data_IF_833943729523
#
_entry.id   IF_833943729523
#
_cell.length_a   1.000
_cell.length_b   1.000
_cell.length_c   1.000
_cell.angle_alpha   90.00
_cell.angle_beta   90.00
_cell.angle_gamma   90.00
#
_symmetry.space_group_name_H-M   'P 1'
#
loop_
_entity.id
_entity.type
_entity.pdbx_description
1 polymer ?
#
# COMPACT_ATOMS: atom_id res chain seq x y z
N UNK A 1 42.23 -18.42 34.44
CA UNK A 1 41.08 -18.78 33.48
C UNK A 1 40.35 -17.44 32.96
N UNK A 2 40.65 -16.81 31.45
CA UNK A 2 40.15 -15.77 31.39
C UNK A 2 38.84 -16.25 31.16
N UNK A 3 37.28 -15.94 32.04
CA UNK A 3 36.01 -16.03 31.57
C UNK A 3 35.53 -15.27 30.02
N UNK A 4 35.36 -15.86 29.09
CA UNK A 4 35.07 -15.34 27.96
C UNK A 4 33.35 -15.26 27.53
N UNK A 5 32.41 -14.70 28.24
CA UNK A 5 30.99 -14.59 27.87
C UNK A 5 30.54 -12.96 28.33
N UNK A 6 31.57 -12.49 27.39
CA UNK A 6 31.43 -10.82 27.33
C UNK A 6 31.34 -10.09 25.97
N UNK A 7 31.59 -10.70 24.81
CA UNK A 7 30.87 -10.58 23.60
C UNK A 7 29.32 -11.43 23.01
N UNK A 8 28.61 -10.06 23.03
CA UNK A 8 27.69 -10.19 22.37
C UNK A 8 26.37 -10.37 23.06
N UNK A 9 25.88 -9.38 24.42
CA UNK A 9 24.91 -9.16 24.79
C UNK A 9 23.97 -7.84 23.63
N UNK A 10 23.84 -7.80 23.19
CA UNK A 10 23.25 -6.47 22.16
C UNK A 10 22.46 -5.90 23.33
N UNK A 11 22.45 -4.90 23.10
CA UNK A 11 21.67 -3.85 24.05
C UNK A 11 19.79 -4.61 24.08
N UNK A 12 18.96 -4.99 25.05
CA UNK A 12 18.27 -5.15 24.77
C UNK A 12 17.16 -3.65 24.18
N UNK A 13 16.90 -3.57 22.61
CA UNK A 13 16.36 -3.05 21.96
C UNK A 13 14.53 -3.26 22.02
N UNK A 14 14.12 -2.16 22.18
CA UNK A 14 12.76 -1.71 22.42
C UNK A 14 12.39 -2.49 20.54
N UNK A 15 11.15 -3.69 20.53
CA UNK A 15 11.17 -3.77 18.97
C UNK A 15 10.26 -2.72 18.05
N UNK A 16 10.32 -1.60 18.93
CA UNK A 16 9.57 -0.61 18.91
C UNK A 16 11.11 0.71 18.08
N UNK A 17 12.25 0.76 18.11
CA UNK A 17 13.48 1.08 17.90
C UNK A 17 13.78 0.22 16.35
N UNK A 18 13.45 -0.63 16.30
CA UNK A 18 13.46 -1.62 14.70
C UNK A 18 12.60 -0.89 13.79
N UNK A 19 10.56 -0.78 13.86
CA UNK A 19 10.41 -0.53 13.07
C UNK A 19 9.87 1.46 13.12
N UNK A 20 11.20 1.95 12.28
CA UNK A 20 10.80 3.20 11.75
C UNK A 20 10.52 3.41 10.60
N UNK A 21 9.02 3.87 10.59
CA UNK A 21 8.74 4.40 8.75
C UNK A 21 9.71 5.23 8.13
N UNK A 22 10.37 5.99 8.93
CA UNK A 22 11.36 6.97 8.72
C UNK A 22 13.18 6.61 7.89
N UNK A 23 12.72 5.16 8.27
CA UNK A 23 14.02 4.26 7.98
C UNK A 23 14.57 4.32 6.12
N UNK A 24 15.89 4.58 5.88
CA UNK A 24 15.72 4.38 4.08
C UNK A 24 16.63 3.33 3.98
N UNK A 25 16.22 2.84 2.88
CA UNK A 25 17.34 1.54 2.51
C UNK A 25 18.50 2.50 1.75
N UNK A 26 19.88 2.22 1.62
CA UNK A 26 21.17 2.65 0.83
C UNK A 26 21.27 2.42 -0.59
N UNK A 27 19.87 1.55 -0.99
CA UNK A 27 20.15 0.90 -2.38
C UNK A 27 19.20 1.40 -3.01
N UNK A 28 18.28 2.13 -2.74
CA UNK A 28 16.83 2.76 -2.76
C UNK A 28 17.19 3.87 -3.25
N UNK A 29 16.60 4.44 -4.42
CA UNK A 29 16.86 5.89 -4.84
C UNK A 29 15.88 7.23 -4.45
N UNK A 30 15.92 7.41 -3.31
CA UNK A 30 14.78 8.18 -2.55
C UNK A 30 14.52 9.38 -3.88
N UNK A 31 15.54 9.96 -4.36
CA UNK A 31 15.41 11.08 -5.02
C UNK A 31 14.81 10.67 -6.22
N UNK A 32 14.65 9.67 -6.85
CA UNK A 32 13.94 9.10 -7.93
C UNK A 32 12.80 10.37 -8.11
N UNK A 33 12.42 10.53 -9.17
CA UNK A 33 11.36 11.85 -9.74
C UNK A 33 10.65 11.04 -10.84
N UNK A 34 9.79 10.13 -11.09
CA UNK A 34 9.11 10.23 -12.41
C UNK A 34 9.00 11.82 -13.49
N UNK A 35 9.37 11.44 -14.73
CA UNK A 35 9.29 12.90 -15.26
C UNK A 35 8.01 13.80 -15.67
N UNK A 36 6.76 12.85 -15.65
CA UNK A 36 5.67 12.60 -15.63
C UNK A 36 4.88 11.99 -15.40
N UNK A 37 3.29 11.78 -14.21
CA UNK A 37 2.42 11.04 -14.38
C UNK A 37 1.62 10.86 -15.14
N UNK A 38 1.26 11.54 -16.68
CA UNK A 38 0.44 11.96 -17.95
C UNK A 38 1.00 11.32 -18.69
N UNK A 39 2.60 10.69 -18.92
CA UNK A 39 3.28 10.07 -19.63
C UNK A 39 2.14 9.03 -20.57
N UNK A 40 2.41 8.68 -21.86
CA UNK A 40 1.96 7.67 -22.57
C UNK A 40 1.84 6.38 -21.85
N UNK A 41 1.21 5.30 -21.45
CA UNK A 41 1.48 4.25 -20.99
C UNK A 41 2.96 3.18 -21.64
N UNK A 42 3.62 2.76 -21.34
CA UNK A 42 4.91 1.56 -21.92
C UNK A 42 4.27 0.65 -22.66
N UNK A 43 3.15 -0.29 -22.78
CA UNK A 43 2.51 -1.08 -23.12
C UNK A 43 0.74 -0.92 -23.55
N UNK A 44 -0.01 -2.21 -23.83
CA UNK A 44 -1.14 -1.86 -24.09
C UNK A 44 -1.65 -2.65 -22.90
N UNK A 45 -0.80 -3.59 -21.94
CA UNK A 45 -1.41 -4.06 -20.96
C UNK A 45 -1.82 -2.76 -19.63
N UNK A 46 -0.61 -2.08 -19.51
CA UNK A 46 -1.11 -0.52 -18.78
C UNK A 46 -1.53 -0.01 -18.94
N UNK A 47 -2.00 0.39 -20.72
CA UNK A 47 -2.85 1.15 -20.76
C UNK A 47 -4.40 0.75 -20.77
N UNK A 48 -4.71 -0.63 -20.55
CA UNK A 48 -6.05 -1.30 -20.44
C UNK A 48 -6.40 -1.19 -18.80
N UNK A 49 -4.92 -1.25 -17.90
CA UNK A 49 -5.55 -1.40 -16.58
C UNK A 49 -5.15 -0.23 -15.78
N UNK A 50 -4.83 0.90 -17.21
CA UNK A 50 -4.69 2.20 -16.14
C UNK A 50 -5.93 2.28 -15.24
N UNK A 51 -7.22 2.32 -15.98
CA UNK A 51 -8.24 2.35 -14.88
C UNK A 51 -9.17 1.81 -14.45
N UNK A 52 -8.74 0.59 -14.35
CA UNK A 52 -9.39 -0.99 -13.76
C UNK A 52 -9.40 -0.70 -12.24
N UNK A 53 -10.04 -0.46 -11.70
CA UNK A 53 -9.88 -0.02 -10.37
C UNK A 53 -9.86 -1.33 -9.64
N UNK A 54 -10.81 -2.73 -9.53
CA UNK A 54 -10.37 -3.93 -8.67
C UNK A 54 -9.36 -4.81 -9.08
N UNK A 55 -8.85 -5.44 -7.74
CA UNK A 55 -7.32 -6.02 -7.54
C UNK A 55 -7.86 -7.19 -8.44
N UNK A 56 -8.57 -8.23 -8.47
CA UNK A 56 -8.86 -9.62 -9.04
C UNK A 56 -9.34 -9.13 -10.82
N UNK A 57 -9.87 -8.14 -10.93
CA UNK A 57 -9.98 -7.77 -12.56
C UNK A 57 -8.67 -7.54 -13.08
N UNK A 58 -7.84 -7.02 -12.79
CA UNK A 58 -6.31 -6.26 -12.85
C UNK A 58 -5.50 -7.75 -13.14
N UNK A 59 -5.63 -8.61 -12.51
CA UNK A 59 -4.97 -10.07 -12.47
C UNK A 59 -5.76 -10.71 -13.51
N UNK A 60 -6.85 -10.91 -13.35
CA UNK A 60 -8.12 -11.34 -14.99
C UNK A 60 -7.20 -11.00 -16.11
N UNK A 61 -7.48 -9.60 -16.36
CA UNK A 61 -7.16 -8.84 -17.53
C UNK A 61 -5.63 -9.38 -17.64
N UNK A 62 -4.76 -9.45 -16.57
CA UNK A 62 -3.07 -9.47 -16.73
C UNK A 62 -3.00 -10.86 -17.41
N UNK A 63 -3.62 -12.04 -16.78
CA UNK A 63 -3.65 -13.18 -17.35
C UNK A 63 -4.07 -13.63 -18.29
N UNK A 64 -5.02 -12.71 -19.33
CA UNK A 64 -5.51 -13.13 -20.46
C UNK A 64 -4.43 -12.99 -21.44
N UNK A 65 -4.42 -11.12 -21.00
CA UNK A 65 -3.21 -10.95 -21.42
C UNK A 65 -1.72 -11.33 -22.46
N UNK A 66 -1.35 -11.74 -21.00
CA UNK A 66 -0.42 -12.91 -21.23
C UNK A 66 -0.38 -13.92 -22.08
N UNK A 67 -1.38 -14.63 -22.03
CA UNK A 67 -1.64 -16.28 -22.64
C UNK A 67 -2.42 -15.46 -24.10
N UNK A 68 -2.61 -14.06 -24.47
CA UNK A 68 -2.93 -13.84 -25.67
C UNK A 68 -4.37 -14.28 -26.18
N UNK A 69 -5.21 -13.81 -24.74
CA UNK A 69 -6.93 -14.31 -24.80
C UNK A 69 -7.73 -13.36 -24.41
N UNK A 70 -6.79 -11.77 -24.79
CA UNK A 70 -7.95 -10.74 -24.15
C UNK A 70 -9.23 -10.77 -24.77
N UNK A 71 -9.38 -11.29 -26.05
CA UNK A 71 -10.29 -10.99 -26.71
C UNK A 71 -11.45 -11.97 -26.35
N UNK A 72 -11.23 -13.42 -25.33
CA UNK A 72 -11.83 -14.09 -24.64
C UNK A 72 -12.27 -13.22 -23.53
N UNK A 73 -11.82 -12.33 -22.65
CA UNK A 73 -12.65 -11.81 -21.94
C UNK A 73 -13.74 -10.91 -21.85
N UNK A 74 -15.03 -11.09 -21.02
CA UNK A 74 -15.84 -10.63 -20.97
C UNK A 74 -15.44 -9.22 -21.29
N UNK A 75 -16.53 -8.19 -22.12
CA UNK A 75 -16.20 -6.54 -22.31
C UNK A 75 -16.11 -6.08 -20.85
N UNK A 76 -17.35 -6.04 -19.82
CA UNK A 76 -18.12 -5.85 -18.78
C UNK A 76 -16.70 -5.98 -17.91
N UNK A 77 -15.72 -7.28 -17.93
CA UNK A 77 -14.80 -7.32 -17.07
C UNK A 77 -13.44 -6.45 -17.12
N UNK A 78 -13.30 -6.41 -18.65
CA UNK A 78 -12.29 -5.44 -19.18
C UNK A 78 -12.80 -3.87 -19.37
N UNK A 79 -13.76 -3.74 -18.73
CA UNK A 79 -14.02 -2.13 -18.44
C UNK A 79 -13.39 -1.40 -17.15
N UNK A 80 -13.45 -0.01 -17.59
CA UNK A 80 -12.85 0.63 -16.13
C UNK A 80 -13.54 0.53 -14.89
N UNK A 81 -14.82 0.52 -15.05
CA UNK A 81 -15.67 0.19 -14.14
C UNK A 81 -16.90 -0.85 -14.09
N UNK A 82 -17.17 -1.60 -13.26
CA UNK A 82 -18.06 -2.68 -13.30
C UNK A 82 -19.55 -2.07 -12.61
N UNK A 83 -20.69 -2.51 -13.17
CA UNK A 83 -22.13 -1.92 -12.63
C UNK A 83 -22.22 -2.46 -11.21
N UNK A 84 -23.31 -1.81 -11.01
CA UNK A 84 -23.94 -2.51 -9.39
C UNK A 84 -24.07 -3.80 -9.68
N UNK A 85 -24.63 -4.05 -10.11
CA UNK A 85 -25.08 -6.00 -10.58
C UNK A 85 -24.12 -6.64 -10.97
N UNK A 86 -22.85 -6.21 -11.55
CA UNK A 86 -22.26 -7.18 -11.62
C UNK A 86 -20.69 -7.00 -10.53
N UNK A 87 -20.59 -6.19 -10.21
CA UNK A 87 -19.99 -6.06 -9.02
C UNK A 87 -20.80 -6.92 -7.51
N UNK A 88 -22.00 -7.11 -7.48
CA UNK A 88 -22.56 -7.98 -6.43
C UNK A 88 -22.35 -9.15 -6.80
N UNK A 89 -22.74 -9.07 -8.04
CA UNK A 89 -22.21 -11.16 -8.69
C UNK A 89 -20.66 -11.57 -8.57
N UNK A 90 -20.11 -10.95 -8.62
CA UNK A 90 -18.56 -11.28 -8.23
C UNK A 90 -18.42 -11.56 -6.79
N UNK A 91 -19.34 -10.54 -6.15
CA UNK A 91 -18.84 -10.77 -4.86
C UNK A 91 -19.70 -11.83 -4.12
N UNK A 92 -20.67 -12.32 -4.68
CA UNK A 92 -21.28 -13.22 -4.44
C UNK A 92 -20.34 -14.61 -4.77
N UNK A 93 -19.72 -14.68 -5.80
CA UNK A 93 -18.75 -16.06 -6.24
C UNK A 93 -17.85 -15.95 -4.99
N UNK A 94 -17.09 -14.60 -4.82
CA UNK A 94 -16.30 -14.46 -3.53
C UNK A 94 -15.92 -13.36 -3.52
N UNK A 95 -15.70 -13.02 -1.97
CA UNK A 95 -15.48 -11.71 -1.11
C UNK A 95 -13.88 -10.93 -1.72
N UNK A 96 -13.36 -11.62 -2.51
CA UNK A 96 -12.00 -10.87 -2.37
C UNK A 96 -12.51 -10.54 -3.88
N UNK A 97 -13.33 -10.81 -4.89
CA UNK A 97 -13.62 -9.65 -6.00
C UNK A 97 -14.29 -8.38 -6.21
N UNK A 98 -14.58 -8.13 -4.44
CA UNK A 98 -15.14 -6.95 -3.89
C UNK A 98 -13.68 -5.41 -3.80
N UNK A 99 -12.63 -6.33 -3.55
CA UNK A 99 -11.70 -5.00 -3.53
C UNK A 99 -11.05 -4.34 -4.74
N UNK A 100 -11.13 -3.04 -4.32
CA UNK A 100 -10.96 -2.01 -5.35
C UNK A 100 -11.95 -1.66 -5.82
N UNK A 101 -13.47 -2.14 -6.19
CA UNK A 101 -14.35 -1.73 -7.09
C UNK A 101 -15.21 -0.90 -6.53
N UNK A 102 -15.06 -0.47 -5.71
CA UNK A 102 -16.08 0.55 -4.66
C UNK A 102 -14.91 1.83 -4.43
N UNK A 103 -13.76 1.79 -4.90
CA UNK A 103 -12.81 2.99 -5.43
C UNK A 103 -13.97 3.74 -5.85
N UNK A 104 -13.96 5.21 -5.56
CA UNK A 104 -14.85 6.34 -6.18
C UNK A 104 -13.81 6.06 -7.93
N UNK A 105 -14.70 6.73 -8.89
CA UNK A 105 -14.69 7.11 -10.36
C UNK A 105 -13.45 7.82 -10.50
N UNK A 106 -12.21 7.83 -11.35
CA UNK A 106 -11.13 8.79 -11.60
C UNK A 106 -11.79 10.07 -12.22
N UNK A 107 -11.39 11.34 -11.55
CA UNK A 107 -11.61 11.96 -12.29
C UNK A 107 -10.79 12.71 -13.61
N UNK A 108 -11.42 13.76 -14.01
CA UNK A 108 -10.70 14.11 -15.48
C UNK A 108 -9.23 14.16 -15.28
N UNK A 109 -8.28 13.78 -16.25
CA UNK A 109 -6.66 13.82 -16.34
C UNK A 109 -6.32 13.13 -14.79
N UNK A 110 -6.96 12.70 -13.79
CA UNK A 110 -6.82 11.81 -12.68
C UNK A 110 -5.89 10.45 -13.01
N UNK A 111 -4.89 10.06 -12.27
CA UNK A 111 -4.10 8.94 -12.41
C UNK A 111 -3.90 8.76 -10.60
N UNK A 112 -3.68 7.07 -10.97
CA UNK A 112 -3.32 6.62 -9.45
C UNK A 112 -2.11 6.47 -9.65
N UNK A 113 -0.86 7.04 -8.77
CA UNK A 113 0.19 7.05 -8.39
C UNK A 113 0.68 5.86 -7.16
N UNK A 114 0.13 5.44 -6.57
CA UNK A 114 0.43 4.49 -5.33
C UNK A 114 -0.83 3.73 -4.92
N UNK A 115 -0.67 2.27 -5.22
CA UNK A 115 -1.92 2.00 -4.14
C UNK A 115 -1.53 0.59 -3.43
N UNK A 116 -2.22 0.45 -2.62
CA UNK A 116 -1.92 -0.10 -1.26
C UNK A 116 -3.60 -1.11 -1.17
N UNK A 117 -3.07 -2.59 -0.85
CA UNK A 117 -3.97 -3.92 -0.89
C UNK A 117 -3.87 -4.32 0.14
N UNK A 118 -4.91 -4.65 1.14
CA UNK A 118 -4.60 -5.60 2.26
C UNK A 118 -5.22 -7.12 1.36
N UNK A 119 -4.69 -8.42 2.33
CA UNK A 119 -5.18 -9.45 1.96
C UNK A 119 -5.50 -10.09 3.00
N UNK A 120 -7.19 -8.68 3.34
CA UNK A 120 -8.44 -9.33 4.10
C UNK A 120 -9.49 -10.07 3.16
N UNK A 121 -10.73 -9.78 4.25
CA UNK A 121 -11.64 -10.99 3.60
C UNK A 121 -12.29 -9.92 2.25
N UNK A 122 -12.49 -9.10 2.34
CA UNK A 122 -13.04 -7.93 0.90
C UNK A 122 -11.60 -7.55 0.35
N UNK A 123 -10.83 -7.75 0.48
CA UNK A 123 -9.18 -7.31 0.05
C UNK A 123 -9.62 -5.84 -0.77
N UNK A 124 -9.37 -5.38 0.63
CA UNK A 124 -9.84 -3.76 0.68
C UNK A 124 -8.53 -2.57 0.13
N UNK A 125 -8.80 -1.72 -0.64
CA UNK A 125 -7.82 -1.22 -1.08
C UNK A 125 -7.78 0.21 -1.19
N UNK A 126 -6.74 1.05 -0.85
CA UNK A 126 -6.34 2.55 -0.76
C UNK A 126 -5.63 2.63 -1.39
N UNK A 127 -5.72 4.12 -2.32
CA UNK A 127 -5.24 4.84 -3.49
C UNK A 127 -4.75 6.23 -3.71
N UNK A 128 -3.31 6.56 -3.78
CA UNK A 128 -3.07 8.24 -3.91
C UNK A 128 -3.03 8.37 -5.69
N UNK A 129 -4.14 9.43 -5.70
CA UNK A 129 -4.14 9.81 -7.06
C UNK A 129 -3.47 11.05 -7.44
N UNK A 130 -3.46 11.16 -8.44
CA UNK A 130 -2.97 12.62 -8.99
C UNK A 130 -3.29 13.20 -9.89
N UNK A 131 -3.82 14.67 -9.60
CA UNK A 131 -4.71 15.37 -10.87
C UNK A 131 -3.71 16.74 -11.12
N UNK A 132 -3.69 16.87 -12.48
CA UNK A 132 -2.96 17.98 -12.77
C UNK A 132 -4.48 19.28 -13.08
N UNK A 133 -3.80 20.20 -12.24
CA UNK A 133 -5.07 21.57 -12.42
C UNK A 133 -4.45 22.61 -12.36
N UNK A 134 -5.09 23.86 -12.87
CA UNK A 134 -4.64 24.79 -13.02
C UNK A 134 -4.30 24.93 -14.79
N UNK A 135 -4.65 26.50 -15.02
CA UNK A 135 -4.27 26.42 -16.53
C UNK A 135 -3.12 27.38 -16.73
N UNK A 136 -2.92 28.23 -16.17
CA UNK A 136 -1.43 29.76 -16.36
C UNK A 136 -0.36 28.93 -15.60
N UNK A 137 -0.67 28.02 -14.40
CA UNK A 137 0.38 27.59 -13.55
C UNK A 137 0.05 26.22 -13.29
N UNK A 138 0.14 25.70 -14.23
CA UNK A 138 -0.24 23.97 -13.43
C UNK A 138 0.06 23.24 -12.12
N UNK A 139 -0.69 22.61 -11.51
CA UNK A 139 0.49 22.11 -10.30
C UNK A 139 -0.41 20.93 -10.33
N UNK A 140 0.24 19.86 -9.51
CA UNK A 140 -0.30 18.29 -9.26
C UNK A 140 -1.07 18.45 -8.15
N UNK A 141 -2.29 18.29 -8.17
CA UNK A 141 -3.02 17.60 -6.82
C UNK A 141 -3.02 16.22 -6.37
N UNK A 142 -3.31 16.40 -5.03
CA UNK A 142 -2.94 14.88 -4.31
C UNK A 142 -3.93 14.40 -3.52
N UNK A 143 -4.81 13.10 -3.65
CA UNK A 143 -5.49 13.05 -2.61
C UNK A 143 -5.73 11.57 -2.67
N UNK A 144 -6.14 11.35 -1.44
CA UNK A 144 -5.91 9.40 -0.89
C UNK A 144 -7.77 9.01 -0.93
N UNK A 145 -7.92 8.45 -1.71
CA UNK A 145 -9.39 7.43 -1.37
C UNK A 145 -9.13 6.23 -1.11
N UNK A 146 -10.05 5.84 -0.68
CA UNK A 146 -9.78 3.77 0.13
C UNK A 146 -12.01 4.04 -0.95
N UNK A 147 -12.12 2.53 -0.42
CA UNK A 147 -13.35 2.07 -0.43
C UNK A 147 -14.70 2.76 0.18
N UNK A 148 -14.30 3.16 1.55
CA UNK A 148 -15.00 3.31 2.83
C UNK A 148 -15.53 5.02 2.08
N UNK A 149 -15.00 5.72 1.39
CA UNK A 149 -15.35 7.24 1.66
C UNK A 149 -14.87 7.96 2.93
N UNK A 150 -13.64 7.57 2.90
CA UNK A 150 -12.82 8.09 4.32
C UNK A 150 -12.05 9.59 3.86
N UNK A 151 -11.88 10.30 4.69
CA UNK A 151 -11.23 11.50 4.55
C UNK A 151 -9.72 11.30 5.16
N UNK A 152 -9.22 12.08 4.01
CA UNK A 152 -7.90 11.67 4.43
C UNK A 152 -7.26 12.75 4.27
N UNK A 153 -5.88 13.46 5.17
CA UNK A 153 -5.17 14.42 4.85
C UNK A 153 -3.82 13.94 4.20
N UNK A 154 -3.74 14.47 2.65
CA UNK A 154 -2.28 14.46 2.43
C UNK A 154 -1.51 15.05 1.97
N UNK A 155 -0.43 15.14 2.54
CA UNK A 155 0.86 16.41 2.77
C UNK A 155 2.12 15.92 1.69
N UNK A 156 1.96 17.29 0.56
CA UNK A 156 1.59 17.99 0.23
C UNK A 156 0.64 17.89 -0.49
N UNK A 157 -0.14 18.66 -0.28
CA UNK A 157 -1.68 18.72 -1.02
C UNK A 157 -2.27 18.86 -2.41
N UNK A 158 -0.61 19.85 -3.06
CA UNK A 158 -0.10 19.97 -3.94
C UNK A 158 1.25 20.35 -4.59
N UNK A 159 1.97 20.09 -5.90
CA UNK A 159 3.44 19.78 -6.27
C UNK A 159 3.29 20.50 -7.44
N UNK A 160 4.58 21.15 -7.91
CA UNK A 160 4.93 21.66 -9.39
C UNK A 160 4.96 21.06 -10.13
N UNK A 161 5.57 19.48 -9.68
CA UNK A 161 6.49 18.37 -10.27
C UNK A 161 6.00 17.18 -9.20
N UNK A 162 6.04 15.79 -10.13
CA UNK A 162 5.93 14.77 -9.38
C UNK A 162 6.90 14.41 -8.12
N UNK A 163 6.10 14.14 -7.25
CA UNK A 163 6.99 13.88 -6.25
C UNK A 163 8.36 12.84 -6.34
N UNK A 164 9.30 13.34 -5.87
CA UNK A 164 10.79 12.22 -5.68
C UNK A 164 10.04 10.72 -4.61
N UNK A 165 10.31 9.81 -4.55
CA UNK A 165 9.99 8.39 -4.08
C UNK A 165 9.96 8.88 -2.55
N UNK A 166 11.05 9.58 -1.88
CA UNK A 166 11.26 10.06 -0.52
C UNK A 166 10.10 10.34 0.06
N UNK A 167 9.43 11.76 -1.02
CA UNK A 167 8.24 12.53 -0.26
C UNK A 167 7.29 12.11 -0.26
N UNK A 168 6.75 11.02 -1.20
CA UNK A 168 5.76 10.13 -1.30
C UNK A 168 5.59 9.08 -0.46
N UNK A 169 6.97 8.32 0.25
CA UNK A 169 7.00 7.44 1.37
C UNK A 169 6.37 8.43 2.18
N UNK A 170 7.01 9.58 2.69
CA UNK A 170 7.21 10.96 3.99
C UNK A 170 5.64 10.74 4.07
N UNK A 171 4.84 11.16 2.74
CA UNK A 171 3.59 11.55 2.64
C UNK A 171 2.72 10.61 3.45
N UNK A 172 3.20 9.30 2.55
CA UNK A 172 2.47 8.18 2.63
C UNK A 172 2.16 7.74 4.34
N UNK A 173 3.15 7.68 4.94
CA UNK A 173 3.79 7.37 5.83
C UNK A 173 2.64 8.25 7.21
N UNK A 174 2.33 9.98 6.88
CA UNK A 174 2.15 10.68 7.26
C UNK A 174 0.59 11.05 6.92
N UNK A 175 0.15 10.35 6.34
CA UNK A 175 -1.74 10.26 6.16
C UNK A 175 -2.27 10.26 7.44
N UNK A 176 -3.11 11.72 7.73
CA UNK A 176 -4.21 11.72 8.74
C UNK A 176 -5.56 10.98 7.97
N UNK A 177 -6.08 10.39 8.95
CA UNK A 177 -7.73 10.21 8.35
C UNK A 177 -8.55 11.47 9.20
N UNK A 178 -8.88 11.96 8.46
CA UNK A 178 -10.07 12.93 9.25
C UNK A 178 -11.41 12.40 9.39
N UNK A 179 -11.85 12.42 10.78
CA UNK A 179 -13.19 11.80 10.96
C UNK A 179 -13.54 10.16 11.07
N UNK A 180 -12.56 9.46 11.07
CA UNK A 180 -12.87 7.86 11.41
C UNK A 180 -13.22 7.44 12.94
N UNK A 181 -14.01 6.52 13.38
CA UNK A 181 -14.60 6.47 14.46
C UNK A 181 -13.71 5.24 15.27
N UNK A 182 -12.85 5.13 14.23
CA UNK A 182 -11.10 3.88 15.12
C UNK A 182 -10.42 5.15 15.68
N UNK A 183 -10.43 5.04 16.95
CA UNK A 183 -9.37 6.10 17.94
C UNK A 183 -8.05 5.15 17.56
N UNK A 184 -7.52 5.37 16.73
CA UNK A 184 -6.39 4.64 16.13
C UNK A 184 -5.21 5.34 17.49
N UNK A 185 -5.10 4.73 18.25
CA UNK A 185 -3.98 4.92 19.45
C UNK A 185 -2.63 5.64 18.76
N UNK A 186 -2.32 6.49 19.42
CA UNK A 186 -1.07 7.09 18.84
C UNK A 186 0.38 6.41 18.48
N UNK A 187 -0.16 4.83 19.20
CA UNK A 187 0.76 3.69 19.48
C UNK A 187 0.62 2.78 17.51
N UNK A 188 0.14 2.76 17.11
CA UNK A 188 -0.06 2.19 15.72
C UNK A 188 0.23 3.26 14.60
N UNK A 189 0.03 4.78 14.99
CA UNK A 189 0.92 5.63 13.64
C UNK A 189 2.17 5.64 13.69
N UNK A 190 2.98 4.82 14.73
CA UNK A 190 4.44 5.19 14.76
C UNK A 190 4.98 3.95 13.85
N UNK A 191 4.49 3.43 13.30
CA UNK A 191 4.71 2.71 12.08
C UNK A 191 4.60 3.24 10.96
N UNK A 192 3.69 4.47 10.53
CA UNK A 192 3.63 4.89 9.46
C UNK A 192 2.32 4.64 9.10
N UNK A 193 1.49 5.02 8.49
CA UNK A 193 -0.29 4.99 8.15
C UNK A 193 -0.10 3.74 7.58
N UNK A 194 1.05 3.32 6.41
CA UNK A 194 0.76 1.86 5.86
C UNK A 194 0.35 0.80 6.48
N UNK A 195 1.38 0.57 7.43
CA UNK A 195 1.66 -0.59 8.42
C UNK A 195 0.34 -0.45 9.32
N UNK A 196 -0.24 0.56 9.50
CA UNK A 196 -1.23 0.54 10.37
C UNK A 196 -2.00 -0.96 10.51
N UNK A 197 -2.86 -1.40 9.09
CA UNK A 197 -3.56 -2.40 8.70
C UNK A 197 -3.00 -3.54 9.01
N UNK A 198 -1.35 -3.42 9.18
CA UNK A 198 -1.11 -5.35 9.64
C UNK A 198 -0.94 -4.52 10.87
N UNK A 199 -0.62 -3.89 11.65
CA UNK A 199 -0.58 -4.21 13.08
C UNK A 199 -1.67 -3.89 13.68
N UNK A 200 -3.01 -3.48 13.52
CA UNK A 200 -4.22 -4.07 13.95
C UNK A 200 -4.81 -5.33 13.62
N UNK A 201 -4.35 -5.57 12.48
CA UNK A 201 -4.77 -7.15 12.14
C UNK A 201 -4.09 -7.92 13.12
N UNK A 202 -2.68 -8.05 13.47
CA UNK A 202 -1.81 -8.73 14.32
C UNK A 202 -2.61 -8.75 15.86
N UNK A 203 -2.79 -7.39 16.35
CA UNK A 203 -3.25 -7.18 17.63
C UNK A 203 -4.77 -7.59 17.54
N UNK A 204 -5.70 -7.48 17.00
CA UNK A 204 -7.07 -8.50 16.74
C UNK A 204 -6.78 -9.82 16.87
N UNK A 205 -5.52 -10.53 16.11
CA UNK A 205 -5.75 -12.02 15.94
C UNK A 205 -5.38 -12.99 17.27
N UNK A 206 -4.67 -11.92 18.28
CA UNK A 206 -4.47 -13.25 19.42
C UNK A 206 -3.66 -14.10 19.44
N UNK A 207 -3.33 -14.70 18.23
CA UNK A 207 -1.91 -15.41 18.26
C UNK A 207 -0.53 -15.71 18.39
N UNK A 208 -0.31 -14.46 18.23
CA UNK A 208 0.79 -13.78 18.59
C UNK A 208 1.92 -14.17 18.16
N UNK A 209 1.95 -14.33 16.49
CA UNK A 209 2.40 -14.95 15.38
C UNK A 209 2.12 -13.83 13.71
N UNK A 210 3.61 -13.47 13.94
CA UNK A 210 3.60 -12.47 13.45
C UNK A 210 3.67 -12.49 11.75
N UNK A 211 3.84 -13.70 11.65
CA UNK A 211 4.08 -14.41 10.05
C UNK A 211 3.13 -14.48 8.55
N UNK A 212 1.73 -14.86 9.23
CA UNK A 212 0.80 -14.36 8.67
C UNK A 212 0.56 -13.23 8.19
N UNK A 213 1.51 -11.86 8.58
CA UNK A 213 1.07 -10.58 8.40
C UNK A 213 1.89 -10.16 7.39
N UNK A 214 2.94 -10.82 6.79
CA UNK A 214 4.37 -10.75 5.78
C UNK A 214 3.68 -10.39 4.52
N UNK A 215 2.66 -10.82 4.21
CA UNK A 215 1.72 -10.70 2.76
C UNK A 215 0.80 -9.91 3.24
N UNK A 216 0.46 -9.82 4.13
CA UNK A 216 -1.26 -8.62 4.23
C UNK A 216 -1.57 -7.74 4.11
N UNK A 217 -0.09 -7.26 3.51
CA UNK A 217 -0.51 -5.24 3.09
C UNK A 217 0.73 -5.35 1.86
N UNK A 218 0.10 -4.70 0.63
CA UNK A 218 0.73 -4.58 -0.79
C UNK A 218 0.62 -3.50 -1.37
N UNK A 219 2.01 -3.09 -1.34
CA UNK A 219 2.37 -1.68 -1.43
C UNK A 219 2.45 -1.49 -3.47
N UNK A 220 1.94 -0.89 -4.35
CA UNK A 220 2.80 -0.96 -5.95
C UNK A 220 2.45 0.23 -6.36
N UNK A 221 3.15 0.82 -6.94
CA UNK A 221 3.47 1.92 -8.05
C UNK A 221 3.69 1.52 -9.56
N UNK A 222 3.24 2.16 -10.35
CA UNK A 222 3.84 2.04 -11.95
C UNK A 222 4.27 2.96 -12.32
N UNK A 223 4.83 4.21 -11.06
CA UNK A 223 5.68 5.02 -11.46
C UNK A 223 7.21 5.35 -10.78
N UNK A 224 7.14 4.72 -9.47
CA UNK A 224 7.69 4.62 -8.65
C UNK A 224 8.45 2.83 -8.38
N UNK A 225 9.09 2.57 -8.78
CA UNK A 225 9.85 1.34 -9.36
C UNK A 225 10.13 0.79 -8.02
N UNK A 226 10.94 1.14 -7.05
CA UNK A 226 12.03 0.74 -5.62
C UNK A 226 10.37 1.18 -4.81
N UNK A 227 9.04 1.29 -4.69
CA UNK A 227 8.39 1.76 -3.96
C UNK A 227 7.76 0.25 -3.22
N UNK A 228 7.28 -0.79 -4.09
CA UNK A 228 7.27 -1.69 -2.85
C UNK A 228 7.88 -2.19 -2.69
N UNK A 229 9.38 -2.00 -3.06
CA UNK A 229 10.79 -2.87 -2.27
C UNK A 229 10.72 -2.26 -1.03
N UNK A 230 10.43 -0.85 -1.18
CA UNK A 230 10.82 -0.27 0.38
C UNK A 230 9.64 -0.54 0.77
N UNK A 231 8.52 -0.83 0.95
CA UNK A 231 7.33 -1.07 2.01
C UNK A 231 7.80 -2.94 1.92
N UNK A 232 7.89 -3.58 1.03
CA UNK A 232 8.25 -4.81 1.64
C UNK A 232 9.39 -5.40 2.44
N UNK A 233 10.60 -4.40 2.14
CA UNK A 233 11.31 -4.29 3.63
C UNK A 233 11.41 -3.78 4.54
N UNK A 234 10.61 -2.88 5.07
CA UNK A 234 9.77 -2.44 6.16
C UNK A 234 9.08 -3.20 7.34
N UNK A 235 8.07 -3.69 6.01
CA UNK A 235 7.35 -5.06 6.25
C UNK A 235 7.96 -6.15 7.08
N UNK A 236 8.72 -6.66 6.23
CA UNK A 236 10.35 -7.52 6.60
C UNK A 236 10.70 -7.21 7.93
N UNK A 237 10.98 -6.21 8.51
CA UNK A 237 11.56 -5.97 9.35
C UNK A 237 10.85 -5.98 10.68
N UNK A 238 9.18 -5.32 10.36
CA UNK A 238 8.17 -5.57 11.56
C UNK A 238 7.85 -6.79 11.30
N UNK A 239 7.92 -7.90 10.98
CA UNK A 239 7.74 -9.58 11.35
C UNK A 239 8.92 -9.52 12.22
N UNK A 240 9.75 -9.38 11.39
CA UNK A 240 11.59 -10.06 12.21
C UNK A 240 11.23 -9.60 13.79
N UNK A 241 11.28 -7.73 13.77
CA UNK A 241 11.49 -7.40 15.45
C UNK A 241 9.96 -7.76 15.83
N UNK A 242 9.11 -8.31 15.48
CA UNK A 242 7.85 -8.93 16.88
C UNK A 242 8.44 -10.89 16.99
N UNK A 243 9.03 -11.27 15.81
CA UNK A 243 9.09 -12.57 16.14
C UNK A 243 10.66 -12.57 17.40
N UNK A 244 11.44 -11.74 17.28
CA UNK A 244 12.72 -11.73 17.57
C UNK A 244 11.75 -11.45 19.52
N UNK A 245 10.97 -10.59 19.48
CA UNK A 245 10.39 -10.03 21.19
C UNK A 245 9.32 -11.34 21.78
N UNK A 246 8.99 -12.27 20.90
CA UNK A 246 8.51 -13.46 21.34
C UNK A 246 9.30 -14.11 21.58
N UNK A 247 10.49 -14.07 21.42
CA UNK A 247 11.52 -15.81 21.56
C UNK A 247 11.88 -15.07 22.95
N UNK A 248 11.96 -13.54 23.65
CA UNK A 248 12.63 -13.03 24.61
C UNK A 248 12.10 -12.99 25.57
N UNK A 249 10.56 -13.23 25.58
CA UNK A 249 9.11 -12.97 26.02
C UNK A 249 9.20 -14.79 27.10
N UNK A 250 9.24 -15.68 26.13
CA UNK A 250 9.59 -17.09 26.52
C UNK A 250 10.42 -17.63 27.71
N UNK A 251 11.69 -16.84 27.48
CA UNK A 251 12.71 -17.11 28.10
C UNK A 251 12.88 -16.03 29.12
N UNK A 252 11.96 -15.61 29.78
CA UNK A 252 12.19 -15.03 31.23
C UNK A 252 10.51 -15.45 31.77
N UNK A 253 10.40 -16.89 31.56
CA UNK A 253 9.25 -17.15 32.24
C UNK A 253 9.54 -18.43 33.34
N UNK A 254 10.85 -18.87 32.70
CA UNK A 254 11.78 -19.87 33.87
C UNK A 254 12.39 -19.61 34.82
#
# INVERSE_FOLDING_TARGET
>A
MKDSSSLYALPKMDPTDLVNHRLRHPDIDYEFRPSSYWEPANDVLQAVLRNVKGTRRREMITDFFREGRLDELAQELASDELSDEARERLGRIHPTFMGGEYLPGYRTNEVEIARIELESTTADVTTVRARLVGRKRPRIEYRVVDEYECEFVFKPFTSAAPLILGQLVDSLDSVEQSGGGFDIDAVWLRHGSVLVANETNRACSDNGDSDPYRNFTRISSDFYPDLAIHYARLIDRWVDAYALSEIEGEDTQD
#
